data_IF_550132079580
#
_entry.id   IF_550132079580
#
_cell.length_a   1.000
_cell.length_b   1.000
_cell.length_c   1.000
_cell.angle_alpha   90.00
_cell.angle_beta   90.00
_cell.angle_gamma   90.00
#
_symmetry.space_group_name_H-M   'P 1'
#
loop_
_entity.id
_entity.type
_entity.pdbx_description
1 polymer ?
#
# COMPACT_ATOMS: atom_id res chain seq x y z
N UNK A 1 -22.58 10.41 2.88
CA UNK A 1 -20.80 10.63 3.01
C UNK A 1 -19.98 10.47 4.01
N UNK A 2 -19.07 8.99 3.49
CA UNK A 2 -18.30 8.53 4.39
C UNK A 2 -17.63 9.64 5.17
N UNK A 3 -17.27 9.43 6.55
CA UNK A 3 -16.49 10.44 7.48
C UNK A 3 -15.12 9.58 7.92
N UNK A 4 -14.48 9.63 6.69
CA UNK A 4 -13.03 7.93 6.95
C UNK A 4 -11.72 9.08 6.53
N UNK A 5 -10.60 8.56 6.70
CA UNK A 5 -9.17 8.80 6.46
C UNK A 5 -9.19 8.63 4.79
N UNK A 6 -9.66 7.53 4.44
CA UNK A 6 -10.04 7.05 2.93
C UNK A 6 -11.04 7.39 2.32
N UNK A 7 -11.04 7.92 1.20
CA UNK A 7 -12.45 8.15 0.43
C UNK A 7 -12.68 6.81 -0.71
N UNK A 8 -11.15 6.53 -0.79
CA UNK A 8 -11.52 5.38 -2.60
C UNK A 8 -12.41 4.20 -2.36
N UNK A 9 -13.63 3.89 -3.01
CA UNK A 9 -14.17 3.17 -2.97
C UNK A 9 -13.90 1.67 -2.93
N UNK A 10 -12.99 1.64 -4.25
CA UNK A 10 -12.72 0.35 -3.95
C UNK A 10 -11.34 -0.42 -3.33
N UNK A 11 -10.77 0.47 -2.58
CA UNK A 11 -9.94 0.93 -1.13
C UNK A 11 -10.50 0.11 -0.04
N UNK A 12 -11.50 1.09 0.53
CA UNK A 12 -12.51 1.00 1.08
C UNK A 12 -13.38 -0.45 1.40
N UNK A 13 -13.26 -1.06 -0.12
CA UNK A 13 -14.15 -2.60 0.43
C UNK A 13 -12.85 -3.22 0.32
N UNK A 14 -11.51 -3.48 -0.06
CA UNK A 14 -10.65 -4.19 0.10
C UNK A 14 -10.45 -4.05 1.76
N UNK A 15 -9.93 -3.40 1.80
CA UNK A 15 -10.02 -3.34 3.54
C UNK A 15 -11.00 -3.60 4.65
N UNK A 16 -12.17 -3.43 4.35
CA UNK A 16 -13.61 -4.31 5.09
C UNK A 16 -13.23 -5.16 4.70
N UNK A 17 -12.74 -6.45 3.98
CA UNK A 17 -12.66 -7.75 3.75
C UNK A 17 -11.36 -7.96 4.24
N UNK A 18 -10.71 -7.57 4.67
CA UNK A 18 -9.78 -7.85 5.72
C UNK A 18 -9.68 -8.21 7.09
N UNK A 19 -9.12 -9.65 7.13
CA UNK A 19 -8.88 -10.15 8.76
C UNK A 19 -7.77 -10.09 8.81
N UNK A 20 -8.00 -11.04 10.51
CA UNK A 20 -6.38 -10.99 11.18
C UNK A 20 -5.61 -11.58 10.21
N UNK A 21 -4.01 -11.21 10.12
CA UNK A 21 -3.03 -11.98 9.59
C UNK A 21 -2.99 -11.85 7.99
N UNK A 22 -4.15 -11.13 7.36
CA UNK A 22 -4.08 -10.64 6.38
C UNK A 22 -3.12 -9.43 6.09
N UNK A 23 -2.55 -9.73 4.58
CA UNK A 23 -1.56 -8.84 4.21
C UNK A 23 -2.01 -7.68 3.30
N UNK A 24 -1.71 -6.38 3.30
CA UNK A 24 -1.37 -5.31 2.30
C UNK A 24 -0.66 -5.04 1.86
N UNK A 25 0.15 -5.19 0.41
CA UNK A 25 0.93 -4.73 -0.13
C UNK A 25 0.68 -2.87 -0.74
N UNK A 26 1.80 -2.15 0.01
CA UNK A 26 1.73 -0.86 -0.91
C UNK A 26 2.98 -1.05 -1.57
N UNK A 27 2.97 -0.96 -2.88
CA UNK A 27 4.26 -1.20 -4.00
C UNK A 27 3.91 0.34 -5.01
N UNK A 28 5.01 0.32 -5.40
CA UNK A 28 5.18 1.43 -6.51
C UNK A 28 5.07 1.10 -8.12
N UNK A 29 5.16 1.79 -8.83
CA UNK A 29 4.69 1.79 -10.39
C UNK A 29 5.36 0.38 -10.89
N UNK A 30 6.43 0.34 -10.33
CA UNK A 30 7.58 -0.97 -11.15
C UNK A 30 7.58 -2.06 -10.64
N UNK A 31 6.73 -2.55 -9.73
CA UNK A 31 6.79 -3.91 -8.89
C UNK A 31 5.53 -4.50 -9.80
N UNK A 32 6.61 -5.70 -10.23
CA UNK A 32 5.29 -6.48 -11.52
C UNK A 32 3.93 -7.41 -10.29
N UNK A 33 3.11 -6.49 -9.75
CA UNK A 33 2.00 -6.92 -9.04
C UNK A 33 1.32 -7.84 -9.99
N UNK A 34 1.19 -7.74 -11.18
CA UNK A 34 0.15 -8.65 -12.36
C UNK A 34 1.28 -10.63 -11.98
N UNK A 35 2.13 -10.03 -12.10
CA UNK A 35 2.68 -11.47 -12.31
C UNK A 35 3.41 -12.28 -10.85
N UNK A 36 3.65 -11.32 -9.82
CA UNK A 36 4.15 -11.42 -9.05
C UNK A 36 3.53 -11.59 -7.06
N UNK A 37 2.56 -11.02 -7.28
CA UNK A 37 1.29 -11.20 -6.68
C UNK A 37 0.80 -12.47 -6.39
N UNK A 38 -0.02 -12.68 -5.19
CA UNK A 38 -1.16 -13.39 -5.10
C UNK A 38 -2.59 -13.65 -6.31
N UNK A 39 -2.52 -14.86 -6.99
CA UNK A 39 -3.75 -14.91 -8.05
C UNK A 39 -4.81 -14.54 -7.83
N UNK A 40 -5.20 -14.40 -6.46
CA UNK A 40 -6.64 -13.90 -5.53
C UNK A 40 -6.19 -13.32 -4.89
N UNK A 41 -4.81 -11.79 -4.56
CA UNK A 41 -4.86 -10.86 -4.41
C UNK A 41 -6.40 -9.90 -5.32
N UNK A 42 -6.95 -8.95 -4.20
CA UNK A 42 -7.07 -7.88 -4.64
C UNK A 42 -6.12 -6.55 -5.35
N UNK A 43 -6.25 -6.84 -6.34
CA UNK A 43 -5.39 -5.41 -6.91
C UNK A 43 -5.80 -3.95 -6.70
N UNK A 44 -5.76 -2.83 -6.24
CA UNK A 44 -6.04 -1.20 -6.18
C UNK A 44 -5.23 -0.45 -6.87
N UNK A 45 -5.24 -0.01 -8.28
CA UNK A 45 -4.66 0.83 -9.31
C UNK A 45 -5.12 2.02 -8.07
N UNK A 46 -3.80 2.92 -7.80
CA UNK A 46 -4.25 4.35 -7.09
C UNK A 46 -3.29 5.36 -8.19
N UNK A 47 -2.47 5.29 -8.74
CA UNK A 47 -1.31 5.74 -9.90
C UNK A 47 -2.37 6.49 -10.91
N UNK A 48 -1.88 7.87 -11.16
CA UNK A 48 -2.27 8.35 -12.81
C UNK A 48 -1.24 8.57 -13.09
N UNK A 49 -0.02 9.12 -12.61
CA UNK A 49 1.19 9.30 -13.39
C UNK A 49 2.17 9.46 -12.16
N UNK A 50 3.30 9.01 -12.88
CA UNK A 50 5.02 9.43 -12.06
C UNK A 50 4.97 10.57 -11.01
N UNK A 51 5.09 10.29 -10.31
CA UNK A 51 5.28 10.80 -9.19
C UNK A 51 4.13 11.59 -8.45
N UNK A 52 2.65 11.48 -9.17
CA UNK A 52 1.36 11.70 -8.51
C UNK A 52 0.82 11.82 -6.82
N UNK A 53 1.58 10.19 -6.98
CA UNK A 53 1.09 9.85 -5.36
C UNK A 53 2.29 9.16 -4.83
N UNK A 54 2.65 9.10 -3.23
CA UNK A 54 4.02 8.51 -2.95
C UNK A 54 3.19 7.35 -1.79
N UNK A 55 4.02 6.41 -1.51
CA UNK A 55 3.61 5.33 -0.45
C UNK A 55 3.66 5.73 0.95
N UNK A 56 4.62 6.78 1.41
CA UNK A 56 4.43 7.46 2.62
C UNK A 56 2.87 7.76 3.25
N UNK A 57 2.31 8.90 2.19
CA UNK A 57 0.95 9.15 2.22
C UNK A 57 0.01 8.13 2.58
N UNK A 58 0.02 7.36 1.54
CA UNK A 58 -1.02 6.27 1.48
C UNK A 58 -1.05 5.23 2.77
N UNK A 59 0.30 5.17 3.24
CA UNK A 59 0.54 4.70 4.70
C UNK A 59 -0.26 5.14 6.09
N UNK A 60 0.19 5.95 5.99
CA UNK A 60 -0.35 7.08 6.83
C UNK A 60 -2.15 7.20 7.35
N UNK A 61 -2.59 7.10 6.20
CA UNK A 61 -3.65 7.07 6.00
C UNK A 61 -4.64 5.09 6.47
N UNK A 62 -3.92 4.62 6.02
CA UNK A 62 -4.30 3.00 6.50
C UNK A 62 -4.43 3.09 7.42
N UNK A 63 -2.68 3.28 8.24
CA UNK A 63 -2.72 3.42 9.73
C UNK A 63 -3.36 3.95 10.53
N UNK A 64 -4.39 5.00 9.82
CA UNK A 64 -5.91 5.60 10.16
C UNK A 64 -6.78 4.34 10.04
N UNK A 65 -6.62 3.48 9.61
CA UNK A 65 -8.18 3.09 9.45
C UNK A 65 -7.98 1.19 9.66
N UNK A 66 -6.64 0.70 9.82
CA UNK A 66 -6.61 -0.49 10.06
C UNK A 66 -5.65 -0.88 11.16
N UNK A 67 -6.04 -1.68 12.32
CA UNK A 67 -4.38 -1.97 12.74
C UNK A 67 -3.42 -2.81 12.30
N UNK A 68 -2.17 -2.84 12.90
CA UNK A 68 -1.36 -3.02 11.88
C UNK A 68 0.17 -3.73 12.79
N UNK A 69 -0.10 -4.95 12.69
CA UNK A 69 0.84 -5.76 13.41
C UNK A 69 2.33 -5.91 13.65
N UNK A 70 2.64 -5.98 12.39
CA UNK A 70 3.77 -5.99 11.50
C UNK A 70 4.26 -5.30 10.47
N UNK A 71 5.18 -4.78 10.07
CA UNK A 71 5.67 -4.64 8.62
C UNK A 71 6.77 -5.26 8.25
N UNK A 72 6.99 -4.80 6.73
CA UNK A 72 8.10 -5.72 5.93
C UNK A 72 8.52 -5.19 4.96
N UNK A 73 10.00 -4.64 4.68
CA UNK A 73 9.79 -4.04 3.64
C UNK A 73 10.87 -4.76 2.45
N UNK A 74 10.98 -4.29 1.40
CA UNK A 74 11.71 -4.83 0.82
C UNK A 74 13.13 -4.85 1.01
N UNK A 75 14.68 -5.64 0.98
CA UNK A 75 15.92 -5.27 0.96
C UNK A 75 16.48 -4.61 -0.22
N UNK A 76 17.02 -3.57 0.39
CA UNK A 76 17.96 -2.62 -0.31
C UNK A 76 18.88 -3.12 -0.69
N UNK A 77 19.67 -2.90 -2.05
CA UNK A 77 20.43 -3.25 -2.05
C UNK A 77 21.75 -2.44 -1.43
N UNK A 78 23.02 -2.65 -1.15
CA UNK A 78 23.65 -2.07 -0.36
C UNK A 78 24.35 -0.99 -0.80
N UNK A 79 24.70 -0.56 -2.00
CA UNK A 79 24.90 0.69 -2.93
C UNK A 79 23.60 1.75 -3.07
N UNK A 80 22.28 1.64 -2.49
CA UNK A 80 21.09 2.30 -2.50
C UNK A 80 20.91 2.73 -1.13
N UNK A 81 20.88 4.14 -1.25
CA UNK A 81 20.70 4.88 -0.21
C UNK A 81 18.97 5.52 -0.44
N UNK A 82 18.22 4.85 0.41
CA UNK A 82 16.57 4.96 0.98
C UNK A 82 16.68 6.26 0.78
N UNK A 83 16.04 7.27 0.05
CA UNK A 83 15.82 8.54 0.55
C UNK A 83 14.30 8.70 1.20
N UNK A 84 13.67 8.02 1.10
CA UNK A 84 12.41 7.86 1.85
C UNK A 84 12.79 7.43 3.35
N UNK A 85 12.95 6.92 3.80
CA UNK A 85 13.47 6.69 5.31
C UNK A 85 14.18 7.82 5.93
N UNK A 86 14.51 8.70 5.56
CA UNK A 86 14.93 9.97 6.23
C UNK A 86 13.39 11.23 6.27
N UNK A 87 12.53 10.71 5.53
CA UNK A 87 11.35 11.84 5.36
C UNK A 87 10.04 11.24 5.99
#
# INVERSE_FOLDING_TARGET
MIKSAITHPPLLAALAQCGHKTQVLIADGNYACVTHAPKDATVVYLNLAPGTLAAPPILEKLLACINVESAALMACPPDFTNTIEAE
#
